data_IF_453880404658
#
_entry.id   IF_453880404658
#
_cell.length_a   1.000
_cell.length_b   1.000
_cell.length_c   1.000
_cell.angle_alpha   90.00
_cell.angle_beta   90.00
_cell.angle_gamma   90.00
#
_symmetry.space_group_name_H-M   'P 1'
#
loop_
_entity.id
_entity.type
_entity.pdbx_description
1 polymer ?
#
# COMPACT_ATOMS: atom_id res chain seq x y z
N UNK A 1 -18.34 -14.25 -0.71
CA UNK A 1 -18.97 -14.05 0.95
C UNK A 1 -18.27 -15.36 1.73
N UNK A 2 -18.06 -16.61 1.36
CA UNK A 2 -17.68 -17.32 2.02
C UNK A 2 -15.97 -17.56 2.75
N UNK A 3 -15.47 -16.69 1.56
CA UNK A 3 -14.25 -16.37 1.89
C UNK A 3 -13.48 -15.81 2.98
N UNK A 4 -14.32 -14.50 3.67
CA UNK A 4 -13.99 -13.95 4.61
C UNK A 4 -14.18 -14.72 6.05
N UNK A 5 -15.32 -15.56 6.38
CA UNK A 5 -15.94 -16.17 7.40
C UNK A 5 -14.76 -17.49 7.23
N UNK A 6 -14.69 -17.77 6.15
CA UNK A 6 -13.59 -19.22 6.30
C UNK A 6 -12.12 -18.47 6.48
N UNK A 7 -12.25 -17.82 6.44
CA UNK A 7 -10.35 -17.25 6.70
C UNK A 7 -10.38 -16.91 8.16
N UNK A 8 -11.24 -16.28 8.38
CA UNK A 8 -11.77 -16.03 10.34
C UNK A 8 -11.80 -17.16 10.69
N UNK A 9 -12.90 -18.10 10.47
CA UNK A 9 -12.83 -19.58 10.71
C UNK A 9 -11.75 -20.35 11.27
N UNK A 10 -10.68 -19.96 10.06
CA UNK A 10 -9.92 -21.43 9.72
C UNK A 10 -8.48 -20.61 10.57
N UNK A 11 -8.62 -19.48 11.19
CA UNK A 11 -7.18 -18.34 11.80
C UNK A 11 -7.77 -18.78 12.87
N UNK A 12 -9.20 -18.68 13.52
CA UNK A 12 -9.41 -18.97 14.95
C UNK A 12 -9.35 -20.60 14.99
N UNK A 13 -9.64 -21.54 14.23
CA UNK A 13 -9.32 -22.90 13.88
C UNK A 13 -7.74 -22.89 14.62
N UNK A 14 -7.18 -22.61 13.82
CA UNK A 14 -5.70 -22.76 13.84
C UNK A 14 -5.02 -22.69 15.41
N UNK A 15 -6.13 -21.27 15.75
CA UNK A 15 -5.17 -20.95 17.18
C UNK A 15 -6.10 -21.98 18.30
N UNK A 16 -7.04 -22.56 18.22
CA UNK A 16 -7.51 -24.05 18.73
C UNK A 16 -6.47 -24.93 18.69
N UNK A 17 -6.19 -25.40 17.48
CA UNK A 17 -5.17 -26.87 17.10
C UNK A 17 -4.16 -26.33 17.84
N UNK A 18 -3.50 -25.00 17.52
CA UNK A 18 -1.98 -24.60 18.42
C UNK A 18 -2.19 -25.24 19.84
N UNK A 19 -3.32 -25.32 20.36
CA UNK A 19 -3.32 -25.54 21.90
C UNK A 19 -3.10 -26.98 22.08
N UNK A 20 -3.31 -27.81 21.13
CA UNK A 20 -3.91 -29.35 21.15
C UNK A 20 -2.17 -29.68 21.09
N UNK A 21 -1.35 -29.87 21.62
CA UNK A 21 0.30 -30.03 21.67
C UNK A 21 0.35 -31.17 20.63
N UNK A 22 1.67 -31.50 19.83
CA UNK A 22 1.28 -32.35 18.74
C UNK A 22 2.34 -33.31 18.83
N UNK A 23 1.41 -34.38 18.92
CA UNK A 23 1.56 -35.55 18.60
C UNK A 23 2.54 -35.74 17.25
N UNK A 24 3.95 -36.55 17.30
CA UNK A 24 4.50 -36.29 16.16
C UNK A 24 4.29 -37.03 14.92
N UNK A 25 3.48 -36.27 14.42
CA UNK A 25 3.48 -36.18 12.75
C UNK A 25 4.43 -35.63 12.67
N UNK A 26 5.32 -36.25 11.43
CA UNK A 26 6.44 -35.72 10.45
C UNK A 26 5.87 -34.23 9.82
N UNK A 27 5.94 -33.05 9.90
CA UNK A 27 5.29 -31.83 9.19
C UNK A 27 6.06 -32.21 8.62
N UNK A 28 5.90 -31.64 7.19
CA UNK A 28 6.86 -31.45 6.36
C UNK A 28 7.33 -29.88 6.04
N UNK A 29 8.71 -29.88 5.92
CA UNK A 29 9.27 -28.65 6.00
C UNK A 29 8.52 -27.64 5.31
N UNK A 30 8.01 -28.03 4.40
CA UNK A 30 7.39 -27.26 3.52
C UNK A 30 6.05 -26.21 4.12
N UNK A 31 5.68 -26.80 5.31
CA UNK A 31 3.85 -26.38 5.89
C UNK A 31 4.78 -26.17 7.28
N UNK A 32 6.09 -25.95 7.32
CA UNK A 32 6.56 -25.51 9.02
C UNK A 32 6.96 -23.92 8.85
N UNK A 33 5.83 -22.94 9.67
CA UNK A 33 5.74 -21.71 9.97
C UNK A 33 6.45 -21.13 11.42
N UNK A 34 6.52 -20.07 11.38
CA UNK A 34 7.26 -19.95 13.08
C UNK A 34 6.29 -20.14 14.36
N UNK A 35 6.36 -20.71 14.95
CA UNK A 35 5.58 -21.33 16.24
C UNK A 35 4.95 -19.76 16.59
N UNK A 36 3.35 -20.12 16.66
CA UNK A 36 2.48 -19.26 17.11
C UNK A 36 2.63 -18.53 18.50
N UNK A 37 2.66 -19.63 19.56
CA UNK A 37 3.17 -18.98 20.86
C UNK A 37 4.24 -17.66 20.21
N UNK A 38 5.27 -18.10 19.97
CA UNK A 38 6.43 -16.73 19.64
C UNK A 38 5.84 -15.49 18.91
N UNK A 39 5.00 -15.55 17.84
CA UNK A 39 4.39 -15.09 17.49
C UNK A 39 3.24 -13.76 18.11
N UNK A 40 2.71 -14.42 18.72
CA UNK A 40 1.76 -13.97 19.81
C UNK A 40 2.35 -13.43 21.10
N UNK A 41 3.68 -14.16 21.18
CA UNK A 41 4.54 -13.43 22.55
C UNK A 41 5.35 -11.76 21.77
N UNK A 42 5.89 -12.03 20.30
CA UNK A 42 6.20 -10.84 20.04
C UNK A 42 5.11 -9.86 19.47
N UNK A 43 3.93 -9.62 19.30
CA UNK A 43 2.59 -8.87 18.81
C UNK A 43 2.77 -7.99 20.13
N UNK A 44 2.10 -9.07 21.28
CA UNK A 44 2.27 -8.49 22.68
C UNK A 44 3.59 -7.57 23.24
N UNK A 45 4.69 -7.87 23.00
CA UNK A 45 5.63 -7.22 22.86
C UNK A 45 6.07 -5.83 22.36
N UNK A 46 5.33 -5.70 20.97
CA UNK A 46 5.38 -4.47 20.53
C UNK A 46 4.68 -3.84 20.72
N UNK A 47 2.79 -4.64 21.02
CA UNK A 47 1.88 -3.51 21.69
C UNK A 47 2.38 -2.71 22.54
N UNK A 48 3.60 -3.00 23.87
CA UNK A 48 4.04 -2.08 24.73
C UNK A 48 4.56 -0.33 24.37
N UNK A 49 5.68 -0.65 23.77
CA UNK A 49 5.81 0.33 23.01
C UNK A 49 4.92 1.52 22.17
N UNK A 50 4.18 0.33 21.29
CA UNK A 50 2.80 1.07 20.52
C UNK A 50 1.98 1.43 21.81
N UNK A 51 1.88 1.25 22.76
CA UNK A 51 0.75 2.06 23.84
C UNK A 51 1.30 2.86 24.40
N UNK A 52 2.60 3.43 24.69
CA UNK A 52 3.20 4.39 25.27
C UNK A 52 3.64 5.67 24.19
N UNK A 53 3.63 5.53 22.46
CA UNK A 53 3.25 5.91 21.51
C UNK A 53 1.89 6.85 21.08
N UNK A 54 0.99 5.60 21.66
CA UNK A 54 -0.17 6.11 21.76
C UNK A 54 -0.73 7.05 22.83
N UNK A 55 -0.32 6.81 24.26
CA UNK A 55 0.11 7.59 25.07
C UNK A 55 1.05 9.02 24.65
N UNK A 56 1.69 8.95 23.99
CA UNK A 56 2.38 10.09 23.66
C UNK A 56 1.42 11.26 22.86
N UNK A 57 0.36 10.66 22.13
CA UNK A 57 0.14 11.46 21.25
C UNK A 57 -1.70 11.54 21.53
N UNK A 58 -2.30 10.67 22.21
CA UNK A 58 -3.74 10.79 22.81
C UNK A 58 -3.37 11.81 23.95
N UNK A 59 -2.29 11.60 25.12
CA UNK A 59 -2.43 12.04 26.27
C UNK A 59 -3.21 11.50 27.14
N UNK A 60 -4.01 10.61 26.73
CA UNK A 60 -5.11 10.26 27.58
C UNK A 60 -4.80 8.37 28.08
N UNK A 61 -4.67 7.69 29.56
CA UNK A 61 -4.17 6.30 29.30
C UNK A 61 -5.29 5.89 28.82
N UNK A 62 -6.71 6.10 29.09
CA UNK A 62 -7.58 5.19 28.65
C UNK A 62 -7.87 5.05 27.09
N UNK A 63 -7.39 6.37 26.07
CA UNK A 63 -7.61 6.68 24.79
C UNK A 63 -6.67 5.72 24.07
N UNK A 64 -5.35 5.67 25.24
CA UNK A 64 -4.03 4.68 24.87
C UNK A 64 -4.32 3.18 24.73
N UNK A 65 -4.77 2.46 25.73
CA UNK A 65 -5.68 1.50 26.23
C UNK A 65 -6.28 0.97 24.92
N UNK A 66 -7.49 1.28 24.62
CA UNK A 66 -8.48 1.27 23.47
C UNK A 66 -7.41 1.40 22.26
N UNK A 67 -6.91 2.55 22.15
CA UNK A 67 -6.21 2.34 20.27
C UNK A 67 -5.38 1.05 20.35
N UNK A 68 -4.48 0.89 21.38
CA UNK A 68 -3.77 -0.49 21.59
C UNK A 68 -4.26 -1.90 21.34
N UNK A 69 -5.58 -2.06 21.66
CA UNK A 69 -6.50 -3.01 21.84
C UNK A 69 -7.04 -2.97 20.28
N UNK A 70 -7.69 -1.79 19.64
CA UNK A 70 -8.53 -1.74 18.43
C UNK A 70 -7.57 -2.13 17.44
N UNK A 71 -6.00 -1.80 17.70
CA UNK A 71 -5.03 -2.00 16.36
C UNK A 71 -4.37 -3.21 16.32
N UNK A 72 -4.58 -4.13 18.06
CA UNK A 72 -4.16 -5.47 17.17
C UNK A 72 -5.38 -6.04 16.84
N UNK A 73 -6.79 -6.02 17.64
CA UNK A 73 -7.88 -6.58 16.66
C UNK A 73 -7.50 -6.25 15.08
N UNK A 74 -7.73 -5.03 14.82
CA UNK A 74 -7.72 -4.38 13.41
C UNK A 74 -7.14 -5.03 12.86
N UNK A 75 -5.55 -4.76 13.45
CA UNK A 75 -4.15 -5.34 12.70
C UNK A 75 -4.23 -7.09 11.78
N UNK A 76 -4.42 -7.74 12.94
CA UNK A 76 -5.04 -9.25 12.80
C UNK A 76 -6.04 -9.64 11.62
N UNK A 77 -7.15 -9.01 12.09
CA UNK A 77 -8.49 -8.88 11.23
C UNK A 77 -8.11 -8.66 9.86
N UNK A 78 -7.41 -7.58 9.31
CA UNK A 78 -6.93 -6.94 7.89
C UNK A 78 -5.78 -7.19 7.24
N UNK A 79 -4.76 -8.15 8.52
CA UNK A 79 -4.07 -9.14 7.77
C UNK A 79 -4.38 -10.56 6.97
N UNK A 80 -5.45 -10.66 7.84
CA UNK A 80 -6.20 -12.15 7.42
C UNK A 80 -6.77 -12.03 5.87
N UNK A 81 -7.54 -10.81 6.18
CA UNK A 81 -8.39 -10.48 4.54
C UNK A 81 -7.26 -9.71 3.48
N UNK A 82 -6.72 -9.33 3.84
CA UNK A 82 -5.37 -8.31 3.17
C UNK A 82 -4.63 -9.62 2.10
N UNK A 83 -4.29 -10.82 3.37
CA UNK A 83 -3.12 -11.55 2.91
C UNK A 83 -3.98 -12.64 2.08
N UNK A 84 -5.49 -13.06 1.94
CA UNK A 84 -6.43 -13.96 1.62
C UNK A 84 -6.52 -13.23 0.64
N UNK A 85 -6.91 -11.97 -0.24
CA UNK A 85 -7.74 -11.07 -1.00
C UNK A 85 -6.04 -11.20 -1.90
N UNK A 86 -5.15 -10.84 -1.42
CA UNK A 86 -3.76 -10.82 -2.32
C UNK A 86 -3.32 -12.40 -2.87
N UNK A 87 -3.51 -13.67 -1.78
CA UNK A 87 -3.10 -14.60 -2.43
C UNK A 87 -4.15 -14.96 -3.35
N UNK A 88 -5.51 -14.85 -3.35
CA UNK A 88 -6.44 -15.35 -4.58
C UNK A 88 -6.33 -14.19 -6.14
N UNK A 89 -6.09 -13.24 -5.87
CA UNK A 89 -6.16 -12.24 -6.55
C UNK A 89 -4.71 -11.26 -7.13
N UNK A 90 -4.18 -11.50 -5.96
CA UNK A 90 -2.45 -10.89 -6.29
C UNK A 90 -3.09 -9.42 -5.99
N UNK A 91 -1.47 -9.23 -5.61
CA UNK A 91 -0.91 -7.60 -4.59
C UNK A 91 -1.43 -6.24 -5.26
N UNK A 92 -1.77 -6.34 -6.92
CA UNK A 92 -2.51 -5.02 -7.21
C UNK A 92 -4.21 -4.93 -7.02
N UNK A 93 -4.33 -5.97 -6.76
CA UNK A 93 -5.54 -5.63 -6.03
C UNK A 93 -6.01 -5.92 -4.27
N UNK A 94 -4.80 -5.92 -3.92
CA UNK A 94 -4.97 -5.81 -2.37
C UNK A 94 -5.56 -4.82 -1.78
N UNK A 95 -6.78 -4.58 -0.98
CA UNK A 95 -7.76 -3.46 -0.88
C UNK A 95 -7.19 -3.05 0.45
N UNK A 96 -5.86 -2.45 0.49
CA UNK A 96 -5.25 -1.64 1.52
C UNK A 96 -6.02 -0.45 1.92
N UNK A 97 -5.90 0.52 0.92
CA UNK A 97 -6.66 1.88 1.01
C UNK A 97 -7.70 1.56 1.86
N UNK A 98 -8.52 0.89 1.21
CA UNK A 98 -10.01 0.71 2.22
C UNK A 98 -9.65 -0.17 3.23
N UNK A 99 -9.09 -0.74 3.63
CA UNK A 99 -8.89 -1.43 5.46
C UNK A 99 -8.04 -0.23 5.99
N UNK A 100 -7.55 0.37 5.53
CA UNK A 100 -6.79 1.72 6.44
C UNK A 100 -8.02 2.89 6.48
N UNK A 101 -8.80 3.14 5.58
CA UNK A 101 -9.62 4.04 5.74
C UNK A 101 -10.67 3.45 7.23
N UNK A 102 -11.31 2.39 6.99
CA UNK A 102 -11.49 1.61 7.76
C UNK A 102 -11.27 1.39 9.28
N UNK A 103 -9.76 1.30 9.29
CA UNK A 103 -9.40 1.50 10.58
C UNK A 103 -9.10 2.52 11.48
N UNK A 104 -8.85 3.65 10.28
CA UNK A 104 -9.30 5.53 10.62
C UNK A 104 -10.44 5.77 11.20
N UNK A 105 -11.52 4.80 10.40
CA UNK A 105 -12.78 5.31 10.98
C UNK A 105 -13.18 4.71 12.23
N UNK A 106 -13.50 3.42 12.80
CA UNK A 106 -13.20 2.78 13.64
C UNK A 106 -12.50 3.56 14.85
N UNK A 107 -11.15 3.55 14.41
CA UNK A 107 -10.53 4.23 15.91
C UNK A 107 -10.78 5.70 16.35
N UNK A 108 -11.22 6.48 15.38
CA UNK A 108 -11.59 8.09 15.33
C UNK A 108 -13.10 7.79 15.87
N UNK A 109 -13.92 7.50 16.03
CA UNK A 109 -15.51 7.08 16.18
C UNK A 109 -15.48 6.38 17.65
N UNK A 110 -14.44 5.60 17.86
CA UNK A 110 -13.83 5.78 19.54
C UNK A 110 -13.24 6.65 20.25
N UNK A 111 -12.60 7.22 19.47
CA UNK A 111 -11.67 8.22 19.95
C UNK A 111 -12.60 9.43 20.80
N UNK A 112 -13.48 9.51 20.21
CA UNK A 112 -14.57 10.63 20.15
C UNK A 112 -15.73 10.46 21.05
N UNK A 113 -15.88 9.15 21.23
CA UNK A 113 -16.41 8.57 22.09
C UNK A 113 -16.14 8.50 23.74
N UNK A 114 -15.19 8.44 23.72
CA UNK A 114 -13.95 8.22 24.83
C UNK A 114 -13.60 10.14 25.82
N UNK A 115 -14.23 11.09 24.05
CA UNK A 115 -14.22 12.39 24.62
C UNK A 115 -12.18 12.77 24.25
N UNK A 116 -11.84 11.98 23.51
CA UNK A 116 -10.50 12.41 23.04
C UNK A 116 -10.45 13.00 21.82
N UNK A 117 -10.62 14.13 21.87
CA UNK A 117 -10.46 14.78 20.50
C UNK A 117 -9.93 16.16 19.75
N UNK A 118 -9.50 16.86 19.07
CA UNK A 118 -8.77 17.43 18.66
C UNK A 118 -7.43 16.88 17.99
N UNK A 119 -6.00 18.03 17.60
CA UNK A 119 -4.99 17.39 17.44
C UNK A 119 -4.34 16.08 18.00
N UNK A 120 -4.49 15.79 19.59
CA UNK A 120 -4.18 14.39 20.19
C UNK A 120 -4.66 13.33 19.62
N UNK A 121 -6.50 13.34 19.18
CA UNK A 121 -6.91 12.33 18.87
C UNK A 121 -6.85 11.83 17.16
N UNK A 122 -6.12 13.66 16.67
CA UNK A 122 -6.21 13.39 15.02
C UNK A 122 -4.77 11.90 15.11
N UNK A 123 -3.79 12.62 15.68
CA UNK A 123 -2.50 11.83 15.75
C UNK A 123 -2.57 10.48 16.03
N UNK A 124 -3.15 10.50 17.08
CA UNK A 124 -3.61 9.03 17.73
C UNK A 124 -4.44 8.20 16.58
N UNK A 125 -5.29 8.59 15.90
CA UNK A 125 -5.70 7.60 14.82
C UNK A 125 -5.17 7.29 13.77
N UNK A 126 -4.17 8.59 13.49
CA UNK A 126 -3.42 8.22 12.26
C UNK A 126 -2.52 7.26 12.14
N UNK A 127 -2.04 7.21 13.97
CA UNK A 127 -1.04 6.42 13.85
C UNK A 127 -1.70 4.83 14.21
N UNK A 128 -2.90 4.68 14.73
CA UNK A 128 -3.49 3.29 14.31
C UNK A 128 -3.57 2.57 12.66
N UNK A 129 -4.10 3.54 12.05
CA UNK A 129 -4.49 3.90 10.48
C UNK A 129 -2.92 3.52 10.03
N UNK A 130 -1.92 3.72 10.22
CA UNK A 130 -0.78 3.76 9.76
C UNK A 130 -0.22 2.08 10.36
N UNK A 131 -0.66 1.47 11.84
CA UNK A 131 0.30 0.44 11.94
C UNK A 131 -0.31 -0.48 11.23
N UNK A 132 -1.77 -0.53 11.26
CA UNK A 132 -2.78 -1.40 10.18
C UNK A 132 -2.61 -1.54 8.91
N UNK A 133 -2.64 -0.25 8.02
CA UNK A 133 -2.05 -0.07 6.86
C UNK A 133 -0.39 -1.51 6.51
N UNK A 134 0.63 -1.18 7.14
CA UNK A 134 1.66 -1.70 7.54
C UNK A 134 1.16 -3.23 7.48
N UNK A 135 0.31 -3.41 8.52
CA UNK A 135 0.24 -4.71 8.47
C UNK A 135 -1.00 -5.55 7.80
N UNK A 136 -1.54 -4.65 6.79
CA UNK A 136 -2.20 -5.01 5.96
C UNK A 136 -1.56 -5.46 4.45
N UNK A 137 -0.34 -4.77 4.38
CA UNK A 137 0.46 -4.35 3.21
C UNK A 137 1.48 -5.82 2.94
N UNK A 138 2.28 -5.81 4.59
CA UNK A 138 3.24 -7.02 4.75
C UNK A 138 2.30 -8.54 4.75
N UNK A 139 1.04 -8.56 5.16
CA UNK A 139 0.74 -10.01 4.65
C UNK A 139 0.31 -10.32 3.34
N UNK A 140 -0.07 -9.16 2.72
CA UNK A 140 -0.49 -9.52 1.40
C UNK A 140 1.52 -9.52 0.53
N UNK A 141 2.01 -9.24 1.01
CA UNK A 141 3.42 -9.51 0.26
C UNK A 141 3.67 -10.90 0.65
N UNK A 142 3.64 -11.50 2.16
CA UNK A 142 3.84 -12.46 2.23
C UNK A 142 3.18 -13.50 1.63
N UNK A 143 2.16 -13.57 1.58
CA UNK A 143 1.48 -14.47 0.91
C UNK A 143 1.85 -14.96 -0.43
N UNK A 144 2.66 -14.05 -1.37
CA UNK A 144 2.82 -13.88 -2.20
C UNK A 144 4.39 -14.58 -2.51
N UNK A 145 4.87 -14.52 -1.09
CA UNK A 145 6.24 -14.76 -0.91
C UNK A 145 5.98 -16.23 -0.89
N UNK A 146 5.27 -16.46 -0.09
CA UNK A 146 4.56 -18.44 0.65
C UNK A 146 4.22 -19.13 -0.85
N UNK A 147 3.58 -18.50 -1.55
CA UNK A 147 3.43 -18.81 -2.97
C UNK A 147 4.43 -19.10 -3.78
N UNK A 148 5.34 -18.54 -4.12
CA UNK A 148 6.86 -18.41 -4.89
C UNK A 148 7.47 -19.67 -4.06
N UNK A 149 7.87 -19.59 -2.75
CA UNK A 149 8.11 -19.96 -2.09
C UNK A 149 7.78 -21.39 -2.11
N UNK A 150 6.59 -21.75 -1.98
CA UNK A 150 5.90 -23.40 -1.68
C UNK A 150 6.05 -24.12 -3.11
N UNK A 151 6.23 -22.87 -4.53
CA UNK A 151 6.40 -23.17 -5.52
C UNK A 151 7.97 -23.71 -5.76
N UNK A 152 8.59 -23.45 -5.25
CA UNK A 152 10.41 -23.78 -5.28
C UNK A 152 11.00 -24.63 -4.16
N UNK A 153 9.70 -24.90 -3.76
CA UNK A 153 10.13 -25.29 -2.24
C UNK A 153 10.94 -25.20 -1.30
N UNK A 154 10.60 -23.55 -0.77
CA UNK A 154 11.28 -23.06 0.29
C UNK A 154 10.07 -23.22 1.28
N UNK A 155 10.80 -23.31 2.72
CA UNK A 155 10.05 -23.27 3.81
C UNK A 155 9.85 -21.89 4.81
N UNK A 156 8.44 -22.10 5.15
CA UNK A 156 7.95 -20.78 5.69
C UNK A 156 8.66 -20.25 6.56
N UNK A 157 8.91 -20.67 7.62
CA UNK A 157 9.57 -19.97 9.03
C UNK A 157 10.88 -19.22 8.49
N UNK A 158 11.87 -19.69 7.39
CA UNK A 158 12.72 -18.92 6.75
C UNK A 158 12.16 -17.78 6.15
N UNK A 159 11.02 -18.29 5.62
CA UNK A 159 11.00 -16.48 4.69
C UNK A 159 10.21 -15.82 5.57
N UNK A 160 9.89 -15.81 6.31
CA UNK A 160 8.93 -15.11 7.66
C UNK A 160 9.54 -14.35 8.58
N UNK A 161 11.15 -15.13 8.83
CA UNK A 161 12.12 -14.70 8.98
C UNK A 161 13.04 -13.59 8.40
N UNK A 162 13.21 -13.68 7.00
CA UNK A 162 13.61 -13.42 5.98
C UNK A 162 12.93 -11.38 5.99
N UNK A 163 11.70 -11.94 5.49
CA UNK A 163 10.42 -10.78 5.57
C UNK A 163 10.77 -9.88 7.15
N UNK A 164 11.13 -10.37 8.21
CA UNK A 164 10.75 -9.59 9.35
C UNK A 164 12.46 -9.00 9.26
N UNK A 165 13.25 -9.24 8.87
CA UNK A 165 14.78 -8.61 8.93
C UNK A 165 14.38 -7.54 7.69
N UNK A 166 14.49 -7.90 6.78
CA UNK A 166 13.59 -6.63 5.55
C UNK A 166 12.75 -5.64 6.00
N UNK A 167 11.51 -6.06 6.61
CA UNK A 167 10.96 -4.66 6.86
C UNK A 167 11.36 -3.95 8.20
N UNK A 168 12.45 -4.23 9.17
CA UNK A 168 12.94 -3.84 10.01
C UNK A 168 14.47 -2.96 9.39
N UNK A 169 14.98 -3.23 8.03
CA UNK A 169 16.02 -2.41 7.75
C UNK A 169 15.02 -1.62 6.70
N UNK A 170 14.05 -2.26 6.07
CA UNK A 170 13.33 -0.96 5.51
C UNK A 170 12.47 0.15 6.16
N UNK A 171 12.44 -0.35 7.36
CA UNK A 171 11.50 0.89 8.41
C UNK A 171 12.89 1.89 8.55
N UNK A 172 14.17 0.91 9.15
CA UNK A 172 15.09 1.95 9.32
C UNK A 172 15.56 3.01 8.31
N UNK A 173 15.81 2.73 7.11
CA UNK A 173 16.37 3.86 5.49
C UNK A 173 14.96 4.18 5.43
N UNK A 174 13.33 4.00 5.62
CA UNK A 174 12.62 4.68 4.98
C UNK A 174 12.10 5.74 5.50
N UNK A 175 12.96 6.17 7.25
CA UNK A 175 12.43 7.24 8.26
C UNK A 175 13.62 8.56 7.74
N UNK A 176 14.93 8.03 6.94
CA UNK A 176 15.42 9.44 6.53
C UNK A 176 15.05 9.84 5.01
N UNK A 177 14.39 8.64 3.98
CA UNK A 177 13.88 9.42 2.92
C UNK A 177 12.73 10.02 2.70
N UNK A 178 12.14 9.52 3.83
CA UNK A 178 10.33 10.92 4.22
C UNK A 178 10.65 11.85 4.67
N UNK A 179 12.10 11.96 5.65
CA UNK A 179 12.48 13.51 5.97
C UNK A 179 13.43 14.29 5.55
N UNK A 180 14.52 13.69 4.44
CA UNK A 180 14.70 14.33 3.10
C UNK A 180 13.34 14.99 2.41
N UNK A 181 12.87 13.83 1.58
CA UNK A 181 11.69 14.35 0.54
C UNK A 181 10.95 15.21 0.96
N UNK A 182 10.43 15.84 2.57
CA UNK A 182 9.86 16.17 3.09
C UNK A 182 10.29 17.99 3.27
N UNK A 183 12.07 18.03 3.61
CA UNK A 183 12.66 19.12 3.63
C UNK A 183 13.16 19.90 1.90
N UNK A 184 13.31 18.95 1.34
CA UNK A 184 13.32 19.06 -0.10
C UNK A 184 12.18 19.65 -1.23
N UNK A 185 11.00 18.67 -0.78
CA UNK A 185 10.05 18.77 -2.01
C UNK A 185 8.68 19.75 -0.68
N UNK A 186 8.48 19.14 0.12
CA UNK A 186 7.28 19.31 1.00
C UNK A 186 6.21 18.04 0.77
N UNK A 187 5.95 17.23 1.50
CA UNK A 187 5.10 16.26 1.39
C UNK A 187 3.78 17.10 1.46
N UNK A 188 3.02 16.85 0.12
CA UNK A 188 1.72 17.70 0.13
C UNK A 188 1.78 18.95 -0.31
N UNK A 189 2.96 19.28 -1.16
CA UNK A 189 2.94 19.97 -2.17
C UNK A 189 2.77 20.09 -3.60
N UNK A 190 2.68 21.05 -4.29
CA UNK A 190 2.63 20.90 -5.75
C UNK A 190 3.26 19.88 -6.17
N UNK A 191 4.79 19.90 -5.99
CA UNK A 191 6.19 19.18 -6.62
C UNK A 191 6.24 17.94 -5.92
N UNK A 192 5.38 17.42 -4.69
CA UNK A 192 5.12 16.47 -3.77
C UNK A 192 3.86 15.86 -3.88
N UNK A 193 2.97 15.61 -4.29
CA UNK A 193 1.31 15.88 -4.19
C UNK A 193 1.13 14.54 -3.24
N UNK A 194 0.69 14.69 -2.54
CA UNK A 194 0.18 13.07 -1.58
C UNK A 194 -1.75 13.41 -1.24
N UNK A 195 -2.23 13.17 -1.71
CA UNK A 195 -3.54 12.96 -2.17
C UNK A 195 -3.92 11.97 -1.06
N UNK A 196 -3.57 10.57 -1.05
CA UNK A 196 -3.49 9.57 -0.08
C UNK A 196 -3.48 10.22 1.25
N UNK A 197 -2.71 10.86 1.48
CA UNK A 197 -2.35 10.82 2.65
C UNK A 197 -3.33 12.80 3.22
N UNK A 198 -3.62 13.11 2.62
CA UNK A 198 -4.65 14.48 2.70
C UNK A 198 -5.92 13.61 2.58
N UNK A 199 -6.38 12.95 2.18
CA UNK A 199 -8.24 11.99 2.14
C UNK A 199 -8.09 11.76 3.45
N UNK A 200 -6.83 10.52 4.23
CA UNK A 200 -6.79 10.25 5.46
C UNK A 200 -6.61 11.67 6.59
N UNK A 201 -5.60 12.85 6.44
CA UNK A 201 -6.09 14.05 7.42
C UNK A 201 -7.51 14.46 7.36
N UNK A 202 -7.94 14.77 6.09
CA UNK A 202 -9.50 14.81 6.41
C UNK A 202 -10.79 14.38 7.14
N UNK A 203 -10.35 13.03 6.78
CA UNK A 203 -11.05 12.22 7.60
C UNK A 203 -10.91 12.18 8.71
N UNK A 204 -9.67 12.41 9.35
CA UNK A 204 -9.61 11.78 10.57
C UNK A 204 -10.13 13.58 11.56
N UNK A 205 -9.20 14.69 10.60
CA UNK A 205 -9.69 16.07 11.00
C UNK A 205 -11.22 15.96 11.59
N UNK A 206 -12.14 15.64 10.25
CA UNK A 206 -13.55 15.50 10.08
C UNK A 206 -14.19 15.21 11.25
N UNK A 207 -14.04 13.85 11.47
CA UNK A 207 -14.47 12.99 12.86
C UNK A 207 -13.67 13.31 13.56
N UNK A 208 -12.91 13.29 14.38
CA UNK A 208 -12.07 13.49 15.32
C UNK A 208 -12.66 15.08 15.82
N UNK A 209 -12.23 15.69 15.08
CA UNK A 209 -12.85 17.37 15.21
C UNK A 209 -13.72 18.24 15.20
N UNK A 210 -14.86 17.33 14.71
CA UNK A 210 -16.00 16.93 14.97
C UNK A 210 -16.92 17.68 13.55
N UNK A 211 -16.56 18.47 12.71
CA UNK A 211 -16.70 18.92 10.98
C UNK A 211 -16.87 18.04 10.07
N UNK A 212 -17.36 16.75 10.32
CA UNK A 212 -17.83 15.47 9.40
C UNK A 212 -18.94 15.78 8.82
N UNK A 213 -18.59 16.00 7.25
CA UNK A 213 -20.08 16.04 6.58
C UNK A 213 -20.46 14.45 6.25
N UNK A 214 -20.78 14.33 7.33
CA UNK A 214 -21.49 13.23 7.60
C UNK A 214 -22.94 12.75 5.68
N UNK A 215 -23.93 13.97 5.13
CA UNK A 215 -24.17 13.62 4.26
C UNK A 215 -23.40 13.73 3.28
N UNK A 216 -22.10 13.73 3.01
CA UNK A 216 -21.11 13.66 2.15
C UNK A 216 -20.89 11.97 1.95
N UNK A 217 -20.46 11.49 3.46
CA UNK A 217 -20.11 10.46 3.76
C UNK A 217 -21.03 9.10 3.14
N UNK A 218 -22.19 9.92 3.80
CA UNK A 218 -23.66 8.65 3.25
C UNK A 218 -23.90 8.69 1.75
N UNK A 219 -23.87 9.76 1.16
CA UNK A 219 -23.92 10.06 0.01
C UNK A 219 -22.74 9.30 -1.17
N UNK A 220 -21.56 9.53 -0.57
CA UNK A 220 -20.79 8.31 -1.02
C UNK A 220 -20.72 7.30 -1.07
N UNK A 221 -21.29 6.20 0.15
CA UNK A 221 -21.51 5.00 0.19
C UNK A 221 -22.55 4.41 -0.41
N UNK A 222 -23.78 5.19 -0.70
CA UNK A 222 -25.20 5.20 -1.39
C UNK A 222 -24.44 5.13 -2.96
N UNK A 223 -23.85 6.05 -3.05
CA UNK A 223 -23.19 5.63 -4.65
C UNK A 223 -22.39 4.32 -4.89
N UNK A 224 -21.67 4.16 -3.71
CA UNK A 224 -20.70 3.05 -3.70
C UNK A 224 -21.34 1.62 -4.33
N UNK A 225 -22.55 1.77 -2.99
CA UNK A 225 -23.87 0.67 -3.15
C UNK A 225 -24.45 0.51 -4.79
N UNK A 226 -25.03 2.11 -5.23
CA UNK A 226 -25.23 1.75 -6.40
C UNK A 226 -24.52 1.27 -7.56
N UNK A 227 -23.26 1.74 -7.70
CA UNK A 227 -22.18 1.38 -8.51
C UNK A 227 -22.17 0.15 -8.30
N UNK A 228 -22.03 -1.03 -7.06
CA UNK A 228 -22.02 -1.87 -7.12
C UNK A 228 -23.49 -2.99 -7.40
N UNK A 229 -24.44 -2.52 -7.49
CA UNK A 229 -26.16 -2.76 -7.97
C UNK A 229 -25.60 -2.87 -9.54
N UNK A 230 -25.64 -1.90 -10.35
CA UNK A 230 -25.59 -1.63 -11.10
C UNK A 230 -23.69 -2.92 -12.25
N UNK A 231 -23.26 -3.30 -11.04
CA UNK A 231 -22.20 -4.18 -11.73
C UNK A 231 -20.87 -3.20 -12.58
N UNK A 232 -20.68 -2.35 -11.86
CA UNK A 232 -19.85 -1.09 -12.67
C UNK A 232 -18.37 -1.90 -12.28
N UNK A 233 -18.05 -2.36 -13.64
CA UNK A 233 -16.90 -2.71 -13.93
C UNK A 233 -15.57 -3.12 -12.60
N UNK A 234 -15.47 -1.58 -12.05
CA UNK A 234 -14.35 -1.31 -11.52
C UNK A 234 -14.67 0.04 -10.72
N UNK A 235 -15.30 -0.08 -9.41
CA UNK A 235 -16.32 1.00 -8.52
C UNK A 235 -14.73 1.52 -7.57
N UNK A 236 -13.82 1.06 -7.28
CA UNK A 236 -12.55 1.25 -7.27
C UNK A 236 -12.02 2.55 -7.89
N UNK A 237 -11.95 1.77 -8.73
CA UNK A 237 -11.19 3.04 -10.06
C UNK A 237 -11.79 3.93 -10.19
N UNK A 238 -13.44 4.28 -9.83
CA UNK A 238 -14.07 5.63 -9.73
C UNK A 238 -13.95 6.34 -8.81
N UNK A 239 -13.67 5.76 -7.34
CA UNK A 239 -13.16 6.41 -6.27
C UNK A 239 -11.70 7.25 -6.41
N UNK A 240 -10.99 5.77 -6.86
CA UNK A 240 -9.56 6.35 -7.04
C UNK A 240 -10.12 7.82 -7.88
N UNK A 241 -9.37 7.71 -9.44
CA UNK A 241 -10.43 9.08 -10.30
C UNK A 241 -10.80 10.61 -9.87
N UNK A 242 -11.71 10.63 -8.48
CA UNK A 242 -12.10 11.63 -7.70
C UNK A 242 -11.57 12.37 -6.62
N UNK A 243 -10.67 11.19 -6.22
CA UNK A 243 -9.22 11.91 -5.10
C UNK A 243 -8.13 12.42 -5.71
N UNK A 244 -7.59 11.70 -6.73
CA UNK A 244 -6.56 11.74 -7.17
C UNK A 244 -6.32 13.50 -8.41
N UNK A 245 -5.13 13.76 -8.19
CA UNK A 245 -5.47 15.19 -8.99
C UNK A 245 -5.52 14.67 -10.65
N UNK A 246 -5.85 15.80 -11.43
CA UNK A 246 -6.01 15.60 -12.72
C UNK A 246 -4.97 15.35 -13.51
N UNK A 247 -3.75 15.53 -13.46
CA UNK A 247 -2.56 15.19 -13.72
C UNK A 247 -2.44 13.63 -13.94
N UNK A 248 -2.62 13.25 -12.61
CA UNK A 248 -2.52 11.34 -12.49
C UNK A 248 -3.37 11.25 -13.11
N UNK A 249 -4.52 11.34 -13.24
CA UNK A 249 -5.88 10.76 -13.64
C UNK A 249 -5.18 10.66 -15.27
N UNK A 250 -5.09 11.63 -16.06
CA UNK A 250 -4.70 12.09 -16.99
C UNK A 250 -3.48 10.95 -17.37
N UNK A 251 -2.60 11.01 -16.51
CA UNK A 251 -1.54 10.44 -17.18
C UNK A 251 -1.55 8.38 -16.95
N UNK A 252 -2.56 8.35 -15.72
CA UNK A 252 -3.15 6.75 -15.89
C UNK A 252 -4.33 6.51 -17.35
N UNK A 253 -5.02 7.43 -17.41
CA UNK A 253 -5.84 7.57 -18.85
C UNK A 253 -4.69 7.71 -20.08
N UNK A 254 -3.76 7.95 -20.52
CA UNK A 254 -2.88 7.77 -21.13
C UNK A 254 -2.36 6.07 -21.28
N UNK A 255 -1.97 5.69 -19.96
CA UNK A 255 -1.42 4.31 -19.96
C UNK A 255 -2.16 3.40 -20.36
N UNK A 256 -3.71 3.79 -20.61
CA UNK A 256 -4.52 3.06 -20.61
C UNK A 256 -5.02 2.75 -22.31
N UNK A 257 -4.48 4.46 -22.75
CA UNK A 257 -4.80 4.34 -24.44
C UNK A 257 -3.37 3.72 -24.85
N UNK A 258 -2.02 3.51 -24.41
CA UNK A 258 -0.87 2.95 -24.73
C UNK A 258 -1.75 1.08 -24.40
N UNK A 259 -1.84 0.99 -23.68
CA UNK A 259 -2.53 -0.66 -23.42
C UNK A 259 -3.63 -1.06 -24.70
N UNK A 260 -4.19 -0.15 -25.13
CA UNK A 260 -5.34 -0.49 -26.01
C UNK A 260 -4.86 -0.41 -27.26
N UNK A 261 -3.43 0.40 -27.76
CA UNK A 261 -2.44 0.10 -29.03
C UNK A 261 -2.10 -0.76 -28.79
N UNK A 262 -1.19 -1.27 -27.95
CA UNK A 262 -0.74 -2.87 -27.59
C UNK A 262 -1.76 -3.66 -28.15
N UNK A 263 -2.80 -4.03 -27.38
CA UNK A 263 -3.81 -4.95 -27.85
C UNK A 263 -4.34 -4.63 -29.45
N UNK A 264 -4.47 -3.89 -29.57
CA UNK A 264 -4.89 -3.84 -31.33
C UNK A 264 -3.85 -4.17 -32.06
N UNK A 265 -2.77 -4.16 -31.89
CA UNK A 265 -1.38 -4.61 -32.64
C UNK A 265 -1.57 -5.80 -32.69
N UNK A 266 -2.04 -6.85 -31.03
CA UNK A 266 -1.44 -7.70 -31.02
C UNK A 266 -3.05 -8.77 -31.78
N UNK A 267 -4.45 -7.94 -31.74
CA UNK A 267 -5.28 -8.57 -32.83
C UNK A 267 -4.79 -8.57 -34.13
N UNK A 268 -4.39 -7.26 -34.49
CA UNK A 268 -3.93 -7.19 -36.09
C UNK A 268 -2.59 -8.27 -36.07
N UNK A 269 -1.70 -8.94 -35.44
CA UNK A 269 -1.08 -9.59 -35.85
C UNK A 269 -1.18 -11.46 -35.63
N UNK A 270 -2.74 -11.55 -35.21
CA UNK A 270 -3.30 -12.89 -34.90
C UNK A 270 -2.47 -13.30 -33.82
N UNK A 271 -2.05 -12.57 -32.53
CA UNK A 271 -1.06 -13.57 -32.28
C UNK A 271 -1.77 -14.38 -30.94
N UNK A 272 -1.18 -15.55 -30.87
CA UNK A 272 -1.53 -16.41 -29.47
C UNK A 272 -1.77 -16.12 -28.44
N UNK A 273 -2.71 -16.45 -27.38
CA UNK A 273 -3.26 -16.26 -25.92
C UNK A 273 -1.46 -16.24 -25.05
N UNK A 274 -0.74 -17.29 -25.52
CA UNK A 274 1.04 -17.17 -24.92
C UNK A 274 1.05 -15.67 -25.29
N UNK A 275 1.81 -15.46 -26.25
CA UNK A 275 2.18 -14.41 -26.97
C UNK A 275 1.56 -13.01 -26.34
N UNK A 276 -0.19 -13.14 -26.06
CA UNK A 276 -0.56 -11.51 -25.89
C UNK A 276 0.59 -11.56 -24.12
N UNK A 277 -0.30 -12.87 -23.26
CA UNK A 277 0.85 -12.93 -21.67
C UNK A 277 2.16 -12.21 -21.66
N UNK A 278 2.89 -13.05 -22.67
CA UNK A 278 3.96 -12.23 -22.86
C UNK A 278 4.48 -11.02 -23.32
N UNK A 279 3.75 -10.65 -24.18
CA UNK A 279 3.81 -9.28 -24.55
C UNK A 279 2.97 -8.00 -23.08
N UNK A 280 1.55 -8.58 -22.80
CA UNK A 280 1.44 -8.07 -21.19
C UNK A 280 2.58 -8.26 -20.14
N UNK A 281 2.83 -9.13 -19.93
CA UNK A 281 4.36 -8.90 -18.82
C UNK A 281 5.10 -8.06 -19.21
N UNK A 282 6.08 -8.39 -20.48
CA UNK A 282 6.60 -7.61 -20.73
C UNK A 282 6.47 -5.96 -20.33
N UNK A 283 5.64 -5.73 -20.83
CA UNK A 283 4.63 -4.12 -20.73
C UNK A 283 4.62 -3.57 -19.40
N UNK A 284 4.23 -4.80 -18.29
CA UNK A 284 4.04 -4.84 -17.19
C UNK A 284 5.21 -4.48 -16.42
N UNK A 285 6.12 -5.33 -16.89
CA UNK A 285 7.88 -5.40 -16.04
C UNK A 285 8.10 -3.86 -16.36
N UNK A 286 8.36 -3.61 -17.99
CA UNK A 286 8.87 -1.98 -18.46
C UNK A 286 7.79 -0.79 -17.34
N UNK A 287 7.00 -0.44 -17.29
CA UNK A 287 6.28 -0.10 -16.87
C UNK A 287 6.50 -0.01 -15.14
N UNK A 288 6.79 -1.02 -14.82
CA UNK A 288 6.93 -1.16 -13.38
C UNK A 288 8.53 -0.79 -13.11
N UNK A 289 9.46 -1.24 -13.98
CA UNK A 289 11.00 -0.67 -14.19
C UNK A 289 11.10 0.71 -13.84
N UNK A 290 9.88 1.57 -15.25
CA UNK A 290 9.94 3.37 -15.24
C UNK A 290 9.95 3.73 -13.92
N UNK A 291 8.53 3.26 -13.25
CA UNK A 291 7.65 3.25 -12.04
C UNK A 291 8.84 3.48 -10.87
N UNK A 292 9.77 2.03 -10.73
CA UNK A 292 11.04 2.11 -9.06
C UNK A 292 12.07 3.09 -9.74
N UNK A 293 12.32 3.01 -11.13
CA UNK A 293 13.64 4.09 -11.28
C UNK A 293 13.09 5.54 -11.35
N UNK A 294 12.26 6.22 -11.26
CA UNK A 294 11.85 7.26 -11.40
C UNK A 294 11.51 7.72 -9.71
N UNK A 295 10.76 6.65 -8.97
CA UNK A 295 11.07 6.89 -7.51
C UNK A 295 12.16 6.86 -6.65
N UNK A 296 13.11 6.40 -6.81
CA UNK A 296 14.67 5.91 -7.11
C UNK A 296 15.47 7.03 -7.17
N UNK A 297 14.81 7.80 -8.23
CA UNK A 297 15.66 9.10 -8.63
C UNK A 297 15.35 10.14 -7.98
N UNK A 298 14.06 10.19 -7.84
CA UNK A 298 13.64 11.38 -6.91
C UNK A 298 14.42 11.30 -5.54
N UNK A 299 14.44 9.80 -5.12
CA UNK A 299 15.23 9.66 -3.62
C UNK A 299 16.51 10.48 -3.62
N UNK A 300 17.23 9.57 -4.28
CA UNK A 300 18.30 9.73 -4.65
C UNK A 300 18.80 11.61 -4.72
N UNK A 301 18.35 12.12 -5.81
CA UNK A 301 18.16 13.63 -6.02
C UNK A 301 17.58 14.05 -4.65
N UNK A 302 16.97 14.19 -3.75
CA UNK A 302 16.29 14.46 -2.46
C UNK A 302 17.63 14.48 -1.53
N UNK A 303 18.28 13.53 -1.69
CA UNK A 303 19.60 13.23 -0.76
C UNK A 303 20.40 14.27 -1.34
N UNK A 304 21.20 14.12 -2.72
CA UNK A 304 22.21 14.93 -2.92
C UNK A 304 21.99 16.35 -2.62
N UNK A 305 20.33 16.93 -3.50
CA UNK A 305 19.85 18.30 -2.60
C UNK A 305 20.15 18.93 -0.82
N UNK A 306 19.79 17.91 -0.39
CA UNK A 306 20.07 17.85 1.08
C UNK A 306 21.54 18.05 1.48
N UNK A 307 22.29 17.22 1.38
CA UNK A 307 23.77 16.79 1.45
C UNK A 307 24.67 18.28 1.02
N UNK A 308 24.16 19.12 -0.12
CA UNK A 308 24.94 20.21 -0.26
C UNK A 308 24.33 21.42 0.12
N UNK A 309 22.79 21.66 0.28
CA UNK A 309 22.28 22.78 1.24
C UNK A 309 23.16 22.39 2.67
N UNK A 310 23.42 21.16 3.15
CA UNK A 310 24.50 21.77 4.60
C UNK A 310 25.38 22.02 3.99
N UNK A 311 26.39 21.44 3.27
CA UNK A 311 27.35 22.34 2.84
C UNK A 311 28.18 23.64 2.68
N UNK A 312 27.15 24.59 3.22
CA UNK A 312 26.65 26.25 2.48
C UNK A 312 27.28 26.48 0.86
N UNK A 313 26.72 25.16 0.00
CA UNK A 313 26.51 25.25 -1.19
C UNK A 313 24.98 25.67 -1.73
N UNK A 314 24.63 26.59 -2.27
CA UNK A 314 22.75 26.74 -2.83
C UNK A 314 23.13 26.11 -4.23
N UNK A 315 22.59 24.73 -4.06
CA UNK A 315 22.66 23.49 -4.78
C UNK A 315 21.01 23.69 -5.10
N UNK A 316 20.49 24.05 -6.15
CA UNK A 316 18.74 24.40 -6.52
C UNK A 316 19.19 22.46 -8.08
N UNK A 317 18.07 22.13 -7.91
CA UNK A 317 17.69 20.87 -8.32
C UNK A 317 17.74 21.69 -9.94
N UNK A 318 17.71 23.12 -10.24
CA UNK A 318 17.40 23.68 -11.27
C UNK A 318 18.60 24.23 -11.94
N UNK A 319 19.69 23.78 -11.02
CA UNK A 319 20.79 24.23 -11.62
C UNK A 319 21.57 22.82 -12.70
N UNK A 320 20.81 21.44 -12.61
CA UNK A 320 20.91 20.34 -13.42
C UNK A 320 19.71 20.58 -14.03
N UNK A 321 18.81 21.47 -14.59
CA UNK A 321 17.78 21.50 -15.76
C UNK A 321 18.48 21.49 -17.01
N UNK A 322 19.20 20.80 -17.13
CA UNK A 322 20.12 21.38 -18.84
C UNK A 322 19.28 21.87 -19.62
N UNK A 323 17.98 21.92 -19.86
CA UNK A 323 17.30 22.53 -20.72
C UNK A 323 15.86 23.11 -20.09
N UNK A 324 15.20 24.91 -20.09
CA UNK A 324 14.37 24.91 -19.31
C UNK A 324 12.87 24.27 -19.41
N UNK A 325 12.19 23.73 -18.89
CA UNK A 325 11.34 22.92 -18.65
C UNK A 325 9.66 23.28 -20.03
N UNK A 326 10.53 22.38 -21.30
CA UNK A 326 10.11 22.71 -22.49
C UNK A 326 9.07 21.58 -22.76
N UNK A 327 7.50 22.17 -23.25
CA UNK A 327 6.44 21.03 -23.67
C UNK A 327 7.05 20.08 -24.68
N UNK A 328 7.99 20.48 -25.25
CA UNK A 328 8.24 20.18 -26.18
C UNK A 328 9.31 18.66 -26.03
N UNK A 329 10.10 19.13 -25.11
CA UNK A 329 11.01 17.82 -24.31
C UNK A 329 9.93 16.88 -23.66
N UNK A 330 8.95 16.58 -23.16
CA UNK A 330 8.18 16.28 -22.32
C UNK A 330 7.57 15.79 -23.70
N UNK A 331 7.16 16.04 -24.62
CA UNK A 331 6.56 15.56 -26.52
C UNK A 331 7.55 14.22 -26.35
N UNK A 332 8.74 14.55 -26.75
CA UNK A 332 9.56 13.61 -27.05
C UNK A 332 10.00 12.62 -26.32
N UNK A 333 9.84 12.97 -24.67
CA UNK A 333 10.23 11.78 -23.98
C UNK A 333 8.91 11.04 -24.28
N UNK A 334 6.88 11.08 -24.08
CA UNK A 334 6.36 10.65 -24.11
C UNK A 334 6.37 9.75 -25.87
N UNK A 335 6.65 10.20 -27.06
CA UNK A 335 7.13 9.37 -28.05
C UNK A 335 7.65 8.23 -27.68
N UNK A 336 8.82 8.78 -27.13
CA UNK A 336 9.76 7.67 -26.54
C UNK A 336 9.18 6.44 -25.65
N UNK A 337 8.46 6.89 -24.73
CA UNK A 337 7.99 6.12 -23.73
C UNK A 337 7.06 5.24 -24.85
N UNK A 338 5.66 5.81 -25.64
CA UNK A 338 4.65 5.27 -26.07
C UNK A 338 5.46 3.98 -27.52
N UNK A 339 6.74 4.18 -28.15
CA UNK A 339 7.64 3.51 -28.86
C UNK A 339 8.09 2.23 -27.95
N UNK A 340 8.55 2.52 -26.55
CA UNK A 340 8.93 1.44 -25.73
C UNK A 340 7.94 0.22 -25.31
N UNK A 341 6.89 0.87 -24.87
CA UNK A 341 5.68 0.23 -23.97
C UNK A 341 4.75 -0.44 -25.49
N UNK A 342 5.23 0.02 -26.49
CA UNK A 342 4.49 -0.69 -27.70
C UNK A 342 5.63 -1.95 -28.21
N UNK A 343 6.53 -1.18 -28.40
CA UNK A 343 7.32 -1.86 -29.39
C UNK A 343 7.94 -3.41 -28.80
N UNK A 344 8.79 -2.63 -27.77
CA UNK A 344 9.46 -3.78 -26.96
C UNK A 344 8.40 -4.77 -26.94
N UNK A 345 7.53 -5.03 -26.14
CA UNK A 345 6.68 -6.03 -25.80
C UNK A 345 5.88 -6.68 -27.39
N UNK A 346 6.08 -5.98 -28.33
CA UNK A 346 5.36 -6.29 -29.55
C UNK A 346 6.47 -7.61 -30.67
N UNK A 347 8.18 -6.57 -30.29
CA UNK A 347 9.04 -7.50 -30.77
C UNK A 347 9.58 -9.20 -29.49
N UNK A 348 8.91 -9.06 -28.61
CA UNK A 348 9.14 -9.76 -27.72
C UNK A 348 8.43 -11.00 -28.02
N UNK A 349 7.69 -10.76 -28.94
CA UNK A 349 6.78 -12.14 -29.13
C UNK A 349 6.96 -13.26 -29.99
N UNK A 350 8.00 -12.49 -30.90
CA UNK A 350 8.96 -13.22 -31.83
C UNK A 350 10.26 -14.29 -31.38
N UNK A 351 10.44 -14.10 -30.09
CA UNK A 351 11.32 -15.23 -29.29
C UNK A 351 10.48 -15.76 -28.67
#
# INVERSE_FOLDING_TARGET
RGSLVNGIKKALGDIAESKKGADAVKVSRLDLDIDFKKVMLAIAAIAIPLFFLYHYFSGSIGGSVILTVVMIILGFLFAAVAGYLVGLVGSSNNPISGLTLSSLLIAALLMVAIGVTGNKGIMAVLGVAGVVCCAAGIAGDMMQDLKVGHILGGTPWRMQVGEIIGVVASALVLIWAMIVLDQVYHIGSESLPAPQAGLMALMARGIVGGDMAWPLVLSGMFLAVGLILVKAPSPMLVAVGMYLPFHSTAAIFVGGLIKMVLENNLKKKNATEEQKTKAENTGVLISSGLIAGESLTAVILAFIVAGVSLGQGTFQLTDFALFPASPYLGLIAFIGLFYFLVKIPLDRIKE
#
